data_IF_849087852979
#
_entry.id   IF_849087852979
#
_cell.length_a   1.000
_cell.length_b   1.000
_cell.length_c   1.000
_cell.angle_alpha   90.00
_cell.angle_beta   90.00
_cell.angle_gamma   90.00
#
_symmetry.space_group_name_H-M   'P 1'
#
loop_
_entity.id
_entity.type
_entity.pdbx_description
1 polymer ?
#
# COMPACT_ATOMS: atom_id res chain seq x y z
N UNK A 1 5.46 13.78 49.53
CA UNK A 1 6.81 12.99 49.22
C UNK A 1 7.92 13.01 48.07
N UNK A 2 7.53 13.07 46.95
CA UNK A 2 8.22 13.16 46.02
C UNK A 2 8.92 14.70 45.90
N UNK A 3 8.46 15.34 46.08
CA UNK A 3 9.19 16.86 46.47
C UNK A 3 10.18 16.96 47.69
N UNK A 4 9.79 16.41 48.55
CA UNK A 4 10.67 16.22 49.98
C UNK A 4 11.92 15.40 49.54
N UNK A 5 11.59 13.97 48.99
CA UNK A 5 13.17 13.75 48.23
C UNK A 5 13.42 14.47 47.09
N UNK A 6 12.61 14.55 46.35
CA UNK A 6 13.96 15.32 45.44
C UNK A 6 14.45 16.85 46.24
N UNK A 7 13.84 17.63 47.01
CA UNK A 7 14.74 18.35 47.63
C UNK A 7 15.80 17.96 48.52
N UNK A 8 15.84 16.74 49.30
CA UNK A 8 17.20 16.05 50.07
C UNK A 8 17.73 15.24 49.19
N UNK A 9 17.74 15.58 47.54
CA UNK A 9 19.09 14.44 47.06
C UNK A 9 20.47 14.54 46.67
N UNK A 10 20.90 16.47 47.09
CA UNK A 10 22.03 16.81 47.38
C UNK A 10 22.38 16.90 48.48
N UNK A 11 21.83 16.17 49.91
CA UNK A 11 22.55 15.39 51.25
C UNK A 11 23.02 14.25 51.10
N UNK A 12 21.64 13.46 50.26
CA UNK A 12 21.46 12.27 50.12
C UNK A 12 23.17 11.36 49.21
N UNK A 13 24.54 11.32 49.81
CA UNK A 13 25.31 11.03 49.21
C UNK A 13 25.11 9.45 48.62
N UNK A 14 23.79 8.72 48.40
CA UNK A 14 23.88 7.45 48.52
C UNK A 14 24.40 6.77 47.50
N UNK A 15 25.23 5.87 48.56
CA UNK A 15 26.03 4.49 47.21
C UNK A 15 25.63 4.32 46.63
N UNK A 16 25.78 3.56 45.33
CA UNK A 16 25.35 3.37 44.28
C UNK A 16 24.50 1.99 44.65
N UNK A 17 24.24 1.37 45.76
CA UNK A 17 23.24 0.28 45.72
C UNK A 17 21.92 0.37 46.84
N UNK A 18 21.89 2.04 47.41
CA UNK A 18 20.46 2.12 47.93
C UNK A 18 19.63 2.67 47.58
N UNK A 19 18.73 1.69 47.37
CA UNK A 19 17.15 1.80 46.68
C UNK A 19 16.90 2.88 47.41
N UNK A 20 16.46 4.14 46.53
CA UNK A 20 15.57 5.56 46.99
C UNK A 20 13.76 4.99 47.55
N UNK A 21 13.84 4.50 48.66
CA UNK A 21 12.61 4.59 49.22
C UNK A 21 11.50 5.06 49.62
N UNK A 22 12.28 6.45 49.83
CA UNK A 22 11.42 7.58 49.79
C UNK A 22 10.16 7.70 48.53
N UNK A 23 11.32 7.56 47.62
CA UNK A 23 10.34 7.77 45.96
C UNK A 23 9.70 6.65 45.73
N UNK A 24 9.76 5.51 45.88
CA UNK A 24 8.93 4.21 45.80
C UNK A 24 7.71 4.33 46.73
N UNK A 25 8.37 5.21 48.07
CA UNK A 25 6.92 4.88 48.93
C UNK A 25 5.87 5.91 48.48
N UNK A 26 6.64 7.52 47.84
CA UNK A 26 6.07 8.10 47.70
C UNK A 26 5.04 7.92 46.27
N UNK A 27 5.42 7.15 45.18
CA UNK A 27 4.86 6.04 44.30
C UNK A 27 3.71 5.24 44.47
N UNK A 28 3.97 4.62 45.85
CA UNK A 28 3.12 3.92 46.16
C UNK A 28 2.10 4.48 46.60
N UNK A 29 2.36 5.79 47.69
CA UNK A 29 1.16 6.62 48.33
C UNK A 29 0.43 7.04 46.91
N UNK A 30 0.76 7.82 46.15
CA UNK A 30 0.04 7.95 44.73
C UNK A 30 -0.84 7.04 44.02
N UNK A 31 -0.13 6.01 43.91
CA UNK A 31 -1.10 4.70 43.38
C UNK A 31 -1.99 4.83 44.59
N UNK A 32 -1.79 4.33 45.56
CA UNK A 32 -3.05 4.11 46.74
C UNK A 32 -4.04 4.68 46.65
N UNK A 33 -3.19 6.32 46.55
CA UNK A 33 -4.57 7.48 46.50
C UNK A 33 -5.08 7.54 45.23
N UNK A 34 -4.54 7.15 44.12
CA UNK A 34 -5.41 6.71 42.85
C UNK A 34 -6.64 6.15 43.34
N UNK A 35 -6.10 4.94 43.59
CA UNK A 35 -7.18 3.47 43.35
C UNK A 35 -8.56 4.29 44.92
N UNK A 36 -8.10 4.91 46.21
CA UNK A 36 -9.02 5.33 46.42
C UNK A 36 -9.83 6.58 45.80
N UNK A 37 -9.38 7.16 44.63
CA UNK A 37 -10.27 8.16 44.38
C UNK A 37 -10.93 7.26 43.39
N UNK A 38 -10.41 6.66 42.64
CA UNK A 38 -10.91 5.68 41.73
C UNK A 38 -12.53 4.66 42.47
N UNK A 39 -12.42 4.71 43.84
CA UNK A 39 -13.44 3.76 44.19
C UNK A 39 -14.15 4.55 44.80
N UNK A 40 -14.11 5.93 45.44
CA UNK A 40 -14.71 6.94 45.92
C UNK A 40 -15.57 7.36 44.86
N UNK A 41 -15.08 7.66 43.14
CA UNK A 41 -15.67 8.04 42.30
C UNK A 41 -16.91 7.05 41.83
N UNK A 42 -16.41 5.96 41.49
CA UNK A 42 -17.05 4.63 41.18
C UNK A 42 -18.15 3.93 42.17
N UNK A 43 -18.66 4.63 43.43
CA UNK A 43 -20.13 4.77 44.23
C UNK A 43 -21.04 5.58 43.63
N UNK A 44 -20.61 6.54 42.86
CA UNK A 44 -21.14 7.68 41.70
C UNK A 44 -21.41 7.27 40.60
N UNK A 45 -22.36 7.55 40.14
CA UNK A 45 -22.79 7.06 38.59
C UNK A 45 -21.59 7.31 36.98
N UNK A 46 -20.53 8.01 37.56
CA UNK A 46 -20.02 7.88 36.31
C UNK A 46 -18.42 7.57 36.59
N UNK A 47 -18.91 6.50 36.35
CA UNK A 47 -17.53 5.59 36.31
C UNK A 47 -17.01 5.29 34.54
N UNK A 48 -17.04 6.27 33.65
CA UNK A 48 -16.72 7.23 32.45
C UNK A 48 -15.71 7.55 32.70
N UNK A 49 -15.43 8.68 33.87
CA UNK A 49 -14.37 9.63 34.24
C UNK A 49 -12.94 9.43 34.96
N UNK A 50 -13.21 8.41 35.46
CA UNK A 50 -11.71 7.93 36.00
C UNK A 50 -10.76 7.52 34.34
N UNK A 51 -10.61 7.04 33.37
CA UNK A 51 -9.81 6.99 32.52
C UNK A 51 -9.27 8.53 31.65
N UNK A 52 -10.42 9.04 31.97
CA UNK A 52 -9.80 10.67 31.93
C UNK A 52 -8.76 11.54 32.69
N UNK A 53 -8.58 10.51 34.11
CA UNK A 53 -8.13 10.89 34.87
C UNK A 53 -6.80 10.77 34.90
N UNK A 54 -6.83 8.86 35.03
CA UNK A 54 -5.67 8.76 35.21
C UNK A 54 -4.52 8.13 33.78
N UNK A 55 -5.37 8.59 32.67
CA UNK A 55 -3.97 8.63 31.81
C UNK A 55 -3.45 9.92 31.28
N UNK A 56 -3.68 11.19 31.57
CA UNK A 56 -2.66 12.33 31.60
C UNK A 56 -1.77 11.74 32.33
N UNK A 57 -2.23 11.29 33.79
CA UNK A 57 -1.51 11.33 34.82
C UNK A 57 0.15 9.81 34.64
N UNK A 58 -0.40 8.81 33.59
CA UNK A 58 0.46 7.64 33.45
C UNK A 58 1.23 8.41 32.44
N UNK A 59 0.63 9.26 30.98
CA UNK A 59 1.39 10.01 30.66
C UNK A 59 2.12 11.21 30.98
N UNK A 60 2.29 11.44 32.35
CA UNK A 60 2.60 12.33 32.94
C UNK A 60 4.17 11.75 33.81
N UNK A 61 3.81 10.91 34.11
CA UNK A 61 4.78 9.87 34.74
C UNK A 61 6.10 9.80 34.09
N UNK A 62 5.36 9.28 33.29
CA UNK A 62 6.21 8.80 31.34
C UNK A 62 7.35 10.15 30.91
N UNK A 63 6.44 11.06 30.75
CA UNK A 63 6.89 12.69 30.71
C UNK A 63 8.29 12.75 31.17
N UNK A 64 7.31 12.80 32.73
CA UNK A 64 8.81 13.27 33.81
C UNK A 64 9.81 12.23 33.77
N UNK A 65 10.08 10.59 33.79
CA UNK A 65 10.90 9.85 33.65
C UNK A 65 11.84 9.98 32.96
N UNK A 66 11.27 11.22 31.91
CA UNK A 66 11.59 11.00 30.26
C UNK A 66 12.95 12.46 30.60
N UNK A 67 12.08 13.20 30.82
CA UNK A 67 13.00 14.26 31.00
C UNK A 67 14.17 14.40 32.26
N UNK A 68 13.66 13.24 33.30
CA UNK A 68 14.95 13.03 33.94
C UNK A 68 16.20 11.82 33.42
N UNK A 69 15.72 11.22 32.22
CA UNK A 69 16.69 10.18 31.83
C UNK A 69 18.20 11.27 30.86
N UNK A 70 18.26 12.14 31.47
CA UNK A 70 19.43 12.96 31.03
C UNK A 70 20.41 13.49 32.12
N UNK A 71 19.84 13.14 33.35
CA UNK A 71 20.34 13.44 34.48
C UNK A 71 21.49 12.26 35.13
N UNK A 72 22.23 12.08 36.10
CA UNK A 72 22.91 11.19 36.49
C UNK A 72 22.07 10.40 37.85
N UNK A 73 20.72 11.21 38.08
CA UNK A 73 19.45 10.71 38.79
C UNK A 73 18.34 9.56 37.99
N UNK A 74 18.60 9.09 37.07
CA UNK A 74 18.27 8.43 35.87
C UNK A 74 18.01 7.15 36.66
N UNK A 75 19.02 6.29 37.59
CA UNK A 75 18.48 5.11 38.17
C UNK A 75 17.42 5.05 39.35
N UNK A 76 17.83 5.96 40.15
CA UNK A 76 17.53 6.60 41.16
C UNK A 76 15.60 7.13 41.03
N UNK A 77 15.42 7.78 40.49
CA UNK A 77 14.30 8.31 39.70
C UNK A 77 13.70 8.00 38.30
N UNK A 78 14.27 7.84 37.68
CA UNK A 78 13.93 7.54 36.06
C UNK A 78 12.67 6.42 35.91
N UNK A 79 13.82 5.05 36.57
CA UNK A 79 13.20 3.68 36.56
C UNK A 79 11.97 3.46 37.00
N UNK A 80 11.83 3.64 38.40
CA UNK A 80 10.51 3.91 39.21
C UNK A 80 9.28 4.68 38.61
N UNK A 81 9.56 5.84 38.02
CA UNK A 81 8.95 6.64 37.44
C UNK A 81 7.97 6.12 35.74
N UNK A 82 9.03 5.02 35.38
CA UNK A 82 8.44 4.56 34.29
C UNK A 82 7.87 3.29 34.89
N UNK A 83 8.48 2.58 35.33
CA UNK A 83 7.48 1.46 36.09
C UNK A 83 6.22 1.56 36.50
N UNK A 84 6.20 2.68 37.06
CA UNK A 84 4.87 3.64 37.68
C UNK A 84 3.77 4.01 36.55
N UNK A 85 4.44 4.53 35.50
CA UNK A 85 3.60 4.76 33.91
C UNK A 85 3.41 3.70 33.64
N UNK A 86 4.27 2.24 33.31
CA UNK A 86 3.77 1.46 32.41
C UNK A 86 2.37 0.56 33.31
N UNK A 87 2.32 0.67 35.08
CA UNK A 87 1.72 -0.33 36.20
C UNK A 87 0.25 0.51 35.90
N UNK A 88 0.42 1.89 35.88
CA UNK A 88 -0.74 2.67 35.66
C UNK A 88 -1.24 2.69 34.48
N UNK A 89 -0.95 2.19 33.11
CA UNK A 89 -1.50 2.05 31.92
C UNK A 89 -2.22 0.40 31.90
N UNK A 90 -1.73 -0.71 32.47
CA UNK A 90 -2.11 -1.94 32.85
C UNK A 90 -3.17 -2.12 33.59
N UNK A 91 -3.74 -1.36 35.16
CA UNK A 91 -4.17 -1.72 35.88
C UNK A 91 -5.62 -0.90 34.57
N UNK A 92 -5.72 -0.03 34.42
CA UNK A 92 -6.92 0.70 33.93
C UNK A 92 -7.30 -0.20 32.91
N UNK A 93 -7.10 -0.88 31.74
CA UNK A 93 -6.66 -1.96 31.37
C UNK A 93 -7.41 -2.80 31.64
N UNK A 94 -6.60 -3.96 32.37
CA UNK A 94 -7.65 -4.89 33.46
C UNK A 94 -8.67 -4.27 33.81
N UNK A 95 -9.35 -3.20 34.70
CA UNK A 95 -10.57 -2.67 35.29
C UNK A 95 -11.30 -2.84 33.95
N UNK A 96 -11.39 -1.97 33.05
CA UNK A 96 -11.98 -1.90 31.61
C UNK A 96 -12.18 -3.13 31.05
N UNK A 97 -11.39 -4.28 30.89
CA UNK A 97 -11.90 -5.62 30.49
C UNK A 97 -12.39 -6.31 31.23
N UNK A 98 -12.30 -5.96 32.36
CA UNK A 98 -12.73 -6.69 33.80
C UNK A 98 -14.53 -6.31 33.68
N UNK A 99 -14.86 -4.98 33.41
CA UNK A 99 -15.90 -4.18 33.17
C UNK A 99 -16.75 -3.85 31.27
N UNK A 100 -15.50 -4.93 30.76
CA UNK A 100 -16.33 -4.74 29.07
C UNK A 100 -16.36 -3.71 28.65
N UNK A 101 -15.46 -2.37 28.69
CA UNK A 101 -15.64 -1.13 28.25
C UNK A 101 -14.63 -1.06 27.07
N UNK A 102 -15.29 -1.92 25.95
CA UNK A 102 -14.33 -2.13 24.59
C UNK A 102 -13.82 -0.51 24.00
N UNK A 103 -14.14 0.18 24.20
CA UNK A 103 -13.99 1.77 24.27
C UNK A 103 -12.83 2.55 24.55
N UNK A 104 -12.86 2.08 26.21
CA UNK A 104 -11.93 2.64 27.25
C UNK A 104 -10.48 1.46 26.72
N UNK A 105 -10.88 0.57 26.43
CA UNK A 105 -9.96 -1.10 26.33
C UNK A 105 -8.87 -0.35 24.58
N UNK A 106 -9.61 0.26 23.58
CA UNK A 106 -9.40 0.85 22.48
C UNK A 106 -8.40 1.96 22.36
N UNK A 107 -8.81 2.77 23.45
CA UNK A 107 -8.11 3.99 24.23
C UNK A 107 -7.22 3.96 24.63
N UNK A 108 -7.04 3.25 25.61
CA UNK A 108 -5.70 2.89 27.06
C UNK A 108 -4.77 2.28 25.81
N UNK A 109 -5.00 1.34 25.11
CA UNK A 109 -3.76 0.29 23.86
C UNK A 109 -3.33 1.60 23.04
N UNK A 110 -4.15 2.82 22.36
CA UNK A 110 -3.37 3.56 21.59
C UNK A 110 -2.79 4.48 22.52
N UNK A 111 -3.10 4.94 23.03
CA UNK A 111 -2.20 5.62 24.18
C UNK A 111 -1.11 4.83 24.61
N UNK A 112 -1.04 3.67 25.19
CA UNK A 112 0.35 2.56 25.24
C UNK A 112 0.90 2.54 24.45
N UNK A 113 0.20 2.59 22.96
CA UNK A 113 1.22 2.08 21.87
C UNK A 113 1.86 3.94 21.63
N UNK A 114 1.44 4.73 21.37
CA UNK A 114 1.62 6.20 21.40
C UNK A 114 3.17 6.70 22.58
N UNK A 115 2.73 6.14 23.41
CA UNK A 115 3.88 6.08 24.86
C UNK A 115 4.96 5.33 24.33
N UNK A 116 4.80 4.27 24.29
CA UNK A 116 5.74 3.17 23.69
C UNK A 116 6.28 3.66 21.99
N UNK A 117 5.95 4.15 21.53
CA UNK A 117 5.92 5.17 19.90
C UNK A 117 6.83 5.98 20.28
N UNK A 118 6.81 7.22 21.17
CA UNK A 118 7.44 7.75 21.46
C UNK A 118 9.08 7.81 22.31
N UNK A 119 8.98 6.69 23.67
CA UNK A 119 9.54 6.25 24.10
C UNK A 119 10.61 5.55 22.93
N UNK A 120 10.14 4.68 21.79
CA UNK A 120 11.07 3.77 21.06
C UNK A 120 11.66 4.99 20.16
N UNK A 121 11.16 6.09 19.58
CA UNK A 121 11.53 7.16 18.73
C UNK A 121 12.83 7.80 19.56
N UNK A 122 12.75 8.35 21.23
CA UNK A 122 14.01 8.76 21.77
C UNK A 122 14.63 7.75 21.68
N UNK A 123 15.09 7.07 22.11
CA UNK A 123 15.93 5.84 22.50
C UNK A 123 16.67 5.37 21.30
N UNK A 124 15.95 5.39 19.81
CA UNK A 124 16.46 4.38 18.79
C UNK A 124 16.47 3.33 18.76
N UNK A 125 15.46 2.45 19.88
CA UNK A 125 15.68 0.92 20.11
C UNK A 125 14.41 0.13 19.32
N UNK A 126 14.30 -0.87 18.44
CA UNK A 126 13.56 -1.19 17.42
C UNK A 126 12.70 -2.74 17.99
N UNK A 127 12.95 -2.90 19.20
CA UNK A 127 12.15 -3.23 20.03
C UNK A 127 10.48 -2.78 20.40
N UNK A 128 11.02 -2.04 21.24
CA UNK A 128 9.91 -0.91 21.59
C UNK A 128 8.93 -0.81 20.35
N UNK A 129 9.53 -0.07 19.32
CA UNK A 129 8.67 0.58 18.18
C UNK A 129 7.84 -0.96 17.51
N UNK A 130 8.28 -2.07 17.85
CA UNK A 130 7.42 -2.88 18.11
C UNK A 130 6.35 -3.53 18.56
N UNK A 131 6.36 -3.46 19.88
CA UNK A 131 5.64 -3.52 21.18
C UNK A 131 4.82 -2.49 21.01
N UNK A 132 5.02 -1.01 20.45
CA UNK A 132 3.82 0.09 20.16
C UNK A 132 2.60 -0.66 18.91
N UNK A 133 3.52 -1.14 18.14
CA UNK A 133 2.21 -1.41 16.93
C UNK A 133 1.51 -2.25 17.19
N UNK A 134 1.98 -3.56 18.13
CA UNK A 134 1.27 -4.64 18.63
C UNK A 134 0.42 -4.34 19.49
N UNK A 135 0.69 -3.40 20.12
CA UNK A 135 -0.17 -2.88 21.20
C UNK A 135 -1.47 -1.72 20.70
N UNK A 136 -1.34 -1.01 19.56
CA UNK A 136 -2.02 -0.37 18.58
C UNK A 136 -3.09 -1.32 18.28
N UNK A 137 -2.67 -2.33 17.29
CA UNK A 137 -3.19 -3.16 16.93
C UNK A 137 -4.30 -3.82 17.25
N UNK A 138 -4.00 -4.53 18.62
CA UNK A 138 -4.84 -4.99 19.77
C UNK A 138 -6.21 -4.02 20.26
N UNK A 139 -5.62 -3.02 20.21
CA UNK A 139 -6.62 -1.61 20.33
C UNK A 139 -7.57 -1.55 19.04
N UNK A 140 -7.17 -1.77 18.00
CA UNK A 140 -7.78 -2.07 16.77
C UNK A 140 -9.02 -3.24 16.64
N UNK A 141 -8.09 -4.34 16.08
CA UNK A 141 -8.96 -5.22 16.54
C UNK A 141 -10.22 -5.51 17.80
N UNK A 142 -9.65 -5.20 19.07
CA UNK A 142 -10.89 -5.55 19.82
C UNK A 142 -11.89 -3.84 19.96
N UNK A 143 -11.73 -3.01 19.18
CA UNK A 143 -12.93 -2.20 18.68
C UNK A 143 -13.24 -2.17 17.58
N UNK A 144 -12.82 -2.28 16.94
CA UNK A 144 -13.44 -2.66 15.25
C UNK A 144 -14.46 -3.67 14.89
N UNK A 145 -14.51 -5.14 16.35
CA UNK A 145 -15.50 -6.07 16.08
C UNK A 145 -16.42 -5.41 17.34
N UNK A 146 -16.69 -4.60 17.89
CA UNK A 146 -17.30 -4.35 18.63
C UNK A 146 -18.34 -3.13 18.28
N UNK A 147 -17.76 -1.97 17.83
CA UNK A 147 -18.12 -0.86 17.30
C UNK A 147 -17.88 -0.43 16.45
N UNK A 148 -18.87 -0.96 15.12
CA UNK A 148 -18.81 -0.62 13.60
C UNK A 148 -18.28 1.02 12.85
N UNK A 149 -19.48 1.74 13.98
CA UNK A 149 -19.16 3.33 14.23
C UNK A 149 -17.82 4.31 14.10
N UNK A 150 -17.03 3.42 14.86
CA UNK A 150 -15.62 3.89 15.02
C UNK A 150 -14.40 3.63 14.11
N UNK A 151 -14.96 2.31 13.19
CA UNK A 151 -14.36 2.43 12.14
C UNK A 151 -13.13 2.89 11.44
N UNK A 152 -13.84 4.27 10.51
CA UNK A 152 -13.06 4.96 9.80
C UNK A 152 -12.13 6.03 10.74
N UNK A 153 -12.24 6.39 12.22
CA UNK A 153 -11.44 6.84 13.01
C UNK A 153 -9.81 5.88 13.57
N UNK A 154 -9.95 4.56 13.68
CA UNK A 154 -9.01 3.77 13.98
C UNK A 154 -7.91 3.32 13.01
N UNK A 155 -8.91 3.55 11.43
CA UNK A 155 -8.57 3.48 10.60
C UNK A 155 -7.29 4.52 9.70
N UNK A 156 -7.94 5.59 9.98
CA UNK A 156 -7.29 6.82 9.68
C UNK A 156 -6.37 6.63 10.75
N UNK A 157 -6.34 6.61 11.91
CA UNK A 157 -4.87 6.79 13.19
C UNK A 157 -3.89 5.19 12.40
N UNK A 158 -4.41 4.55 12.11
CA UNK A 158 -3.17 3.07 11.68
C UNK A 158 -2.69 3.93 10.32
N UNK A 159 -3.52 4.55 9.79
CA UNK A 159 -3.20 5.10 8.56
C UNK A 159 -2.00 6.44 8.81
N UNK A 160 -2.18 6.96 9.70
CA UNK A 160 -1.50 8.04 9.82
C UNK A 160 0.32 7.45 10.53
N UNK A 161 -0.01 6.32 11.18
CA UNK A 161 0.89 6.00 12.04
C UNK A 161 1.83 5.33 11.13
N UNK A 162 1.31 4.39 10.32
CA UNK A 162 1.85 4.10 9.15
C UNK A 162 2.75 4.89 8.30
N UNK A 163 2.41 6.01 7.61
CA UNK A 163 2.62 6.97 7.28
C UNK A 163 3.96 7.57 7.59
N UNK A 164 3.61 7.98 9.48
CA UNK A 164 4.22 8.37 10.11
C UNK A 164 6.07 7.91 10.21
N UNK A 165 5.60 6.48 10.33
CA UNK A 165 6.39 5.08 10.24
C UNK A 165 7.10 4.99 8.85
N UNK A 166 6.50 5.28 7.86
CA UNK A 166 7.57 5.04 6.65
C UNK A 166 8.09 6.52 6.29
N UNK A 167 7.70 8.00 6.80
CA UNK A 167 8.22 9.29 6.72
C UNK A 167 9.53 9.08 7.65
N UNK A 168 8.99 8.05 9.30
CA UNK A 168 10.46 8.11 10.07
C UNK A 168 11.78 6.93 9.33
N UNK A 169 11.52 6.27 9.03
CA UNK A 169 12.47 5.01 8.01
C UNK A 169 12.73 6.02 7.04
N UNK A 170 11.97 6.79 6.27
CA UNK A 170 13.01 7.60 4.86
C UNK A 170 13.94 8.86 6.09
N UNK A 171 13.63 8.81 6.87
CA UNK A 171 14.58 10.21 7.22
C UNK A 171 15.75 9.33 8.22
N UNK A 172 15.98 7.91 8.30
CA UNK A 172 16.74 7.47 9.12
C UNK A 172 17.66 6.70 7.62
N UNK A 173 18.14 7.04 6.84
CA UNK A 173 18.36 6.56 5.42
C UNK A 173 19.75 4.83 5.91
N UNK A 174 20.73 4.93 7.07
CA UNK A 174 21.35 4.13 7.68
C UNK A 174 21.61 3.46 8.31
N UNK A 175 20.49 2.78 8.86
CA UNK A 175 20.86 2.15 10.14
C UNK A 175 20.46 0.29 9.90
N UNK A 176 21.05 -0.86 10.34
CA UNK A 176 21.20 -1.82 10.33
C UNK A 176 19.55 -2.71 10.80
N UNK A 177 18.44 -1.85 10.86
CA UNK A 177 17.16 -2.18 11.68
C UNK A 177 16.27 -2.05 9.89
N UNK A 178 16.72 -2.63 9.35
CA UNK A 178 16.05 -2.52 7.31
C UNK A 178 15.24 -3.43 7.13
N UNK A 179 15.56 -4.68 8.08
CA UNK A 179 14.77 -5.90 7.67
C UNK A 179 13.30 -6.54 8.60
N UNK A 180 13.66 -5.70 10.08
CA UNK A 180 12.83 -6.18 11.22
C UNK A 180 11.74 -4.91 10.84
N UNK A 181 11.78 -3.69 10.32
CA UNK A 181 11.35 -2.92 9.73
C UNK A 181 10.25 -3.23 8.56
N UNK A 182 10.51 -4.05 7.56
CA UNK A 182 9.91 -4.89 6.60
C UNK A 182 9.10 -5.50 6.80
N UNK A 183 8.98 -6.38 8.15
CA UNK A 183 8.39 -7.55 8.20
C UNK A 183 7.02 -7.06 8.94
N UNK A 184 7.21 -5.63 10.16
CA UNK A 184 6.12 -4.71 10.56
C UNK A 184 5.39 -3.96 9.45
N UNK A 185 5.89 -3.50 8.24
CA UNK A 185 5.33 -2.61 7.33
C UNK A 185 4.20 -4.23 6.89
N UNK A 186 4.94 -5.40 6.72
CA UNK A 186 4.34 -6.45 5.68
C UNK A 186 3.19 -6.98 6.38
N UNK A 187 3.50 -6.97 7.71
CA UNK A 187 2.46 -7.65 8.68
C UNK A 187 1.32 -6.77 8.81
N UNK A 188 1.44 -5.16 8.75
CA UNK A 188 0.53 -4.61 8.62
C UNK A 188 -0.55 -4.04 7.26
N UNK A 189 0.59 -4.95 6.37
CA UNK A 189 -0.59 -5.31 4.97
C UNK A 189 -1.11 -6.47 4.77
N UNK A 190 -0.64 -7.22 5.25
CA UNK A 190 -1.02 -8.92 5.23
C UNK A 190 -2.27 -9.19 6.01
N UNK A 191 -2.46 -8.19 7.29
CA UNK A 191 -3.49 -8.54 8.24
C UNK A 191 -4.92 -7.59 7.44
N UNK A 192 -5.56 -6.38 7.03
CA UNK A 192 -5.96 -6.17 6.34
C UNK A 192 -6.81 -6.97 5.31
N UNK A 193 -5.53 -7.36 4.60
CA UNK A 193 -5.72 -8.06 3.50
C UNK A 193 -6.56 -9.51 3.94
N UNK A 194 -6.15 -10.24 4.74
CA UNK A 194 -6.60 -11.25 5.22
C UNK A 194 -8.35 -10.94 5.64
N UNK A 195 -8.18 -9.76 6.56
CA UNK A 195 -9.72 -9.57 7.00
C UNK A 195 -10.62 -8.79 5.56
N UNK A 196 -10.09 -8.23 4.72
CA UNK A 196 -11.05 -8.19 3.95
C UNK A 196 -11.33 -9.70 2.80
N UNK A 197 -10.59 -10.66 2.85
CA UNK A 197 -10.68 -11.74 2.63
C UNK A 197 -11.80 -12.66 3.56
N UNK A 198 -11.26 -12.58 5.08
CA UNK A 198 -12.51 -13.31 5.84
C UNK A 198 -13.74 -13.01 5.68
N UNK A 199 -13.90 -11.55 5.72
CA UNK A 199 -15.33 -11.23 5.61
C UNK A 199 -15.98 -11.31 4.40
N UNK A 200 -15.82 -12.00 3.36
CA UNK A 200 -15.72 -12.40 1.75
C UNK A 200 -16.48 -11.31 1.39
N UNK A 201 -16.52 -11.77 0.16
CA UNK A 201 -17.11 -10.16 -1.10
C UNK A 201 -17.99 -9.79 -0.64
N UNK A 202 -19.27 -10.55 -0.22
CA UNK A 202 -20.69 -10.34 0.17
C UNK A 202 -21.18 -8.33 0.41
N UNK A 203 -20.28 -8.47 1.59
CA UNK A 203 -20.28 -6.62 1.65
C UNK A 203 -19.80 -5.51 0.76
N UNK A 204 -19.33 -5.90 -0.20
CA UNK A 204 -18.80 -5.39 -1.44
C UNK A 204 -17.26 -4.81 -0.64
N UNK A 205 -16.39 -4.08 -1.35
CA UNK A 205 -15.00 -3.67 -1.41
C UNK A 205 -15.49 -2.69 -0.42
N UNK A 206 -15.17 -2.79 1.49
CA UNK A 206 -15.05 -1.63 1.55
C UNK A 206 -14.35 -0.12 1.64
N UNK A 207 -13.98 1.09 1.32
CA UNK A 207 -13.72 1.82 1.32
C UNK A 207 -11.55 1.42 2.40
N UNK A 208 -11.92 0.92 3.22
CA UNK A 208 -11.15 0.16 4.03
C UNK A 208 -10.12 -0.60 3.19
N UNK A 209 -10.55 -1.32 2.86
CA UNK A 209 -9.33 -2.32 1.80
C UNK A 209 -8.79 -1.55 0.89
N UNK A 210 -9.56 -0.95 -0.17
CA UNK A 210 -9.25 0.30 -1.26
C UNK A 210 -8.03 0.98 -0.50
N UNK A 211 -7.86 1.84 0.82
CA UNK A 211 -6.90 2.56 1.35
C UNK A 211 -5.91 1.51 1.68
N UNK A 212 -5.87 0.72 2.28
CA UNK A 212 -4.64 -0.46 2.58
C UNK A 212 -4.18 -0.56 1.89
N UNK A 213 -4.55 -0.92 0.49
CA UNK A 213 -3.74 -1.31 -0.83
C UNK A 213 -3.22 0.29 -1.36
N UNK A 214 -4.08 1.06 -1.40
CA UNK A 214 -3.25 2.07 -1.53
C UNK A 214 -1.91 2.82 -0.60
N UNK A 215 -2.06 2.64 0.39
CA UNK A 215 -0.22 2.78 1.31
C UNK A 215 0.19 1.89 1.09
N UNK A 216 -0.37 0.48 0.97
CA UNK A 216 0.46 -0.99 0.76
C UNK A 216 1.33 -0.21 -0.08
N UNK A 217 0.77 0.31 -1.45
CA UNK A 217 2.05 0.29 -2.96
C UNK A 217 2.76 1.98 -2.28
N UNK A 218 2.27 2.38 -2.26
CA UNK A 218 2.92 3.73 -1.60
C UNK A 218 3.71 3.75 -1.13
N UNK A 219 4.15 2.83 0.32
CA UNK A 219 4.85 2.62 0.76
C UNK A 219 6.13 1.19 0.16
N UNK A 220 5.77 -0.19 0.03
CA UNK A 220 6.40 -0.19 -0.69
C UNK A 220 7.15 0.62 -2.24
N UNK A 221 6.29 1.03 -2.81
CA UNK A 221 7.30 2.16 -3.87
C UNK A 221 8.19 2.54 -3.57
N UNK A 222 7.79 3.27 -2.49
CA UNK A 222 8.65 4.45 -1.75
C UNK A 222 10.17 3.77 -1.33
N UNK A 223 9.84 2.48 -0.70
CA UNK A 223 11.12 1.76 -0.01
C UNK A 223 12.32 1.12 -1.00
N UNK A 224 11.23 0.86 -2.77
CA UNK A 224 11.58 0.26 -3.83
C UNK A 224 12.44 1.39 -4.43
N UNK A 225 11.77 2.39 -4.57
CA UNK A 225 12.53 3.74 -5.07
C UNK A 225 14.16 4.21 -4.49
N UNK A 226 13.46 4.08 -3.43
CA UNK A 226 14.92 4.43 -2.52
C UNK A 226 16.29 3.29 -2.50
N UNK A 227 16.15 2.01 -2.33
CA UNK A 227 16.85 0.75 -2.37
C UNK A 227 16.95 0.56 -3.94
N UNK A 228 16.61 1.31 -4.64
CA UNK A 228 16.63 0.70 -6.46
C UNK A 228 15.99 -0.48 -6.52
N UNK A 229 15.35 -1.43 -5.70
CA UNK A 229 15.18 -2.36 -6.14
C UNK A 229 13.93 -2.75 -6.88
N UNK A 230 14.21 -2.87 -8.45
CA UNK A 230 12.60 -3.12 -9.35
C UNK A 230 11.65 -3.85 -8.88
N UNK A 231 12.53 -5.16 -8.36
CA UNK A 231 10.84 -6.55 -8.26
C UNK A 231 10.11 -5.55 -7.35
N UNK A 232 10.36 -4.92 -5.95
CA UNK A 232 9.31 -4.54 -5.15
C UNK A 232 9.10 -3.51 -5.89
N UNK A 233 9.72 -2.66 -6.73
CA UNK A 233 8.61 -1.63 -7.47
C UNK A 233 7.55 -2.03 -8.37
N UNK A 234 8.17 -3.12 -8.88
CA UNK A 234 6.85 -3.42 -9.65
C UNK A 234 5.83 -4.31 -8.91
N UNK A 235 6.37 -4.99 -8.08
CA UNK A 235 5.36 -5.27 -6.82
C UNK A 235 4.09 -4.11 -6.67
N UNK A 236 4.69 -3.11 -6.07
CA UNK A 236 4.03 -1.47 -5.31
C UNK A 236 2.74 -1.70 -6.64
N UNK A 237 3.50 -1.19 -7.86
CA UNK A 237 2.25 -1.09 -9.17
C UNK A 237 1.43 -1.97 -9.22
N UNK A 238 1.73 -3.52 -8.89
CA UNK A 238 0.72 -4.77 -9.34
C UNK A 238 -0.23 -3.97 -7.56
N UNK A 239 0.12 -3.42 -6.79
CA UNK A 239 -1.06 -3.07 -5.78
C UNK A 239 -1.74 -1.73 -6.21
N UNK A 240 -1.22 -0.91 -7.05
CA UNK A 240 -1.74 0.03 -7.45
C UNK A 240 -2.56 -0.36 -8.79
N UNK A 241 -2.03 -1.28 -9.45
CA UNK A 241 -3.70 -1.80 -9.82
C UNK A 241 -4.52 -2.60 -9.17
N UNK A 242 -4.42 -3.03 -8.08
CA UNK A 242 -5.55 -3.80 -7.28
C UNK A 242 -6.52 -2.47 -6.62
N UNK A 243 -5.89 -1.58 -6.41
CA UNK A 243 -5.87 -0.25 -5.56
C UNK A 243 -7.22 0.16 -6.71
N UNK A 244 -6.98 0.55 -7.98
CA UNK A 244 -7.47 0.87 -8.97
C UNK A 244 -9.08 -0.08 -9.00
N UNK A 245 -8.81 -1.73 -9.09
CA UNK A 245 -9.45 -2.78 -9.42
C UNK A 245 -10.53 -2.34 -7.89
N UNK A 246 -10.58 -2.28 -6.91
CA UNK A 246 -11.33 -2.02 -5.85
C UNK A 246 -11.84 -1.32 -5.60
N UNK A 247 -11.49 0.02 -6.29
CA UNK A 247 -12.24 1.69 -6.47
C UNK A 247 -13.68 1.11 -7.28
N UNK A 248 -13.46 0.58 -8.70
CA UNK A 248 -13.98 0.23 -9.70
C UNK A 248 -15.30 -0.71 -9.30
N UNK A 249 -14.64 -1.58 -8.20
CA UNK A 249 -15.79 -2.74 -8.06
C UNK A 249 -16.92 -1.79 -6.74
N UNK A 250 -16.66 -0.64 -6.30
CA UNK A 250 -17.50 -0.27 -5.15
C UNK A 250 -17.95 0.64 -5.90
N UNK A 251 -17.64 1.17 -7.27
CA UNK A 251 -18.44 1.58 -7.77
C UNK A 251 -19.42 0.88 -8.81
N UNK A 252 -19.60 -0.47 -8.77
CA UNK A 252 -20.18 -1.10 -9.51
C UNK A 252 -20.06 -1.50 -10.64
N UNK A 253 -18.58 -0.66 -11.46
CA UNK A 253 -18.75 -0.73 -13.31
C UNK A 253 -18.31 -2.60 -13.44
N UNK A 254 -19.06 -2.34 -14.46
CA UNK A 254 -19.57 -3.73 -14.91
C UNK A 254 -18.67 -4.01 -16.01
N UNK A 255 -17.91 -2.93 -16.61
CA UNK A 255 -17.10 -2.80 -17.88
C UNK A 255 -15.57 -3.87 -17.40
N UNK A 256 -15.65 -4.84 -18.66
CA UNK A 256 -14.61 -5.84 -18.73
C UNK A 256 -13.31 -5.10 -18.47
N UNK A 257 -13.20 -4.14 -19.77
CA UNK A 257 -12.28 -3.81 -20.44
C UNK A 257 -11.77 -3.01 -19.21
N UNK A 258 -12.56 -2.16 -18.55
CA UNK A 258 -11.90 -1.31 -17.37
C UNK A 258 -10.91 -2.42 -16.29
N UNK A 259 -11.03 -3.52 -16.15
CA UNK A 259 -9.98 -4.31 -15.40
C UNK A 259 -8.97 -4.89 -15.95
N UNK A 260 -8.81 -4.65 -17.22
CA UNK A 260 -8.08 -5.22 -18.09
C UNK A 260 -7.00 -4.36 -18.54
N UNK A 261 -7.56 -2.86 -19.04
CA UNK A 261 -6.51 -1.66 -19.01
C UNK A 261 -5.67 -1.27 -18.69
N UNK A 262 -5.58 -1.27 -17.09
CA UNK A 262 -4.59 -0.67 -15.89
C UNK A 262 -3.75 -1.88 -16.22
N UNK A 263 -4.02 -3.17 -16.26
CA UNK A 263 -3.12 -4.28 -15.90
C UNK A 263 -2.14 -4.44 -17.13
N UNK A 264 -2.64 -4.46 -18.72
CA UNK A 264 -1.66 -4.18 -19.50
C UNK A 264 -1.24 -3.17 -19.90
N UNK A 265 -1.52 -1.95 -19.28
CA UNK A 265 -1.03 -0.61 -19.21
C UNK A 265 0.38 -0.99 -18.54
N UNK A 266 0.36 -1.34 -17.21
CA UNK A 266 1.14 -1.80 -16.59
C UNK A 266 2.58 -2.66 -16.84
N UNK A 267 1.90 -4.17 -17.20
CA UNK A 267 2.60 -4.67 -18.06
C UNK A 267 3.55 -3.91 -19.36
N UNK A 268 3.19 -3.35 -20.10
CA UNK A 268 3.70 -2.54 -21.15
C UNK A 268 4.40 -1.97 -20.27
N UNK A 269 4.47 -0.99 -19.29
CA UNK A 269 5.40 0.03 -18.77
C UNK A 269 6.53 -0.88 -18.41
N UNK A 270 6.24 -1.95 -17.54
CA UNK A 270 7.59 -2.84 -16.92
C UNK A 270 8.30 -2.98 -18.14
N UNK A 271 7.48 -3.75 -19.09
CA UNK A 271 8.30 -4.00 -20.43
C UNK A 271 9.43 -2.97 -20.86
N UNK A 272 8.54 -1.72 -20.91
CA UNK A 272 9.18 -0.14 -21.18
C UNK A 272 10.62 0.10 -20.26
N UNK A 273 10.19 -0.19 -18.99
CA UNK A 273 11.66 -0.27 -18.17
C UNK A 273 13.01 -1.36 -18.10
N UNK A 274 12.46 -2.28 -18.69
CA UNK A 274 13.40 -3.44 -18.52
C UNK A 274 14.09 -3.07 -20.14
N UNK A 275 13.67 -2.55 -20.83
CA UNK A 275 14.23 -2.31 -22.16
C UNK A 275 15.25 -1.02 -22.12
N UNK A 276 15.38 -0.26 -21.37
CA UNK A 276 16.09 1.29 -20.60
C UNK A 276 17.64 0.36 -19.92
N UNK A 277 16.92 -0.80 -19.60
CA UNK A 277 18.22 -1.45 -18.58
C UNK A 277 18.75 -2.64 -19.13
N UNK A 278 18.04 -2.62 -20.76
CA UNK A 278 19.06 -3.97 -21.63
C UNK A 278 18.76 -5.43 -20.88
N UNK A 279 17.49 -5.35 -20.27
CA UNK A 279 16.95 -6.70 -20.03
C UNK A 279 16.09 -7.48 -21.24
N UNK A 280 16.44 -7.95 -21.89
CA UNK A 280 15.76 -7.97 -23.56
C UNK A 280 15.00 -9.23 -23.40
N UNK A 281 15.04 -10.67 -22.65
CA UNK A 281 13.65 -11.44 -22.19
C UNK A 281 12.97 -11.04 -21.28
N UNK A 282 13.11 -10.16 -20.44
CA UNK A 282 11.95 -9.55 -19.24
C UNK A 282 11.11 -8.62 -20.08
N UNK A 283 12.02 -7.87 -20.82
CA UNK A 283 11.21 -6.91 -21.81
C UNK A 283 9.99 -7.75 -22.61
N UNK A 284 10.65 -8.59 -23.38
CA UNK A 284 9.68 -9.51 -24.14
C UNK A 284 8.54 -10.29 -23.97
N UNK A 285 9.04 -10.87 -22.43
CA UNK A 285 7.88 -11.33 -22.13
C UNK A 285 6.76 -9.94 -21.26
N UNK A 286 6.89 -9.07 -20.60
CA UNK A 286 6.31 -8.15 -20.39
C UNK A 286 5.42 -7.39 -21.14
N UNK A 287 6.36 -6.76 -22.59
CA UNK A 287 5.77 -6.35 -23.74
C UNK A 287 4.52 -7.68 -24.33
N UNK A 288 5.01 -8.18 -24.10
CA UNK A 288 4.06 -9.59 -24.83
C UNK A 288 2.70 -9.84 -24.25
N UNK A 289 2.89 -9.80 -22.85
CA UNK A 289 1.45 -10.13 -22.18
C UNK A 289 0.41 -9.11 -22.18
N UNK A 290 1.43 -7.58 -21.68
CA UNK A 290 0.66 -6.54 -21.79
C UNK A 290 -0.29 -6.41 -23.25
N UNK A 291 0.59 -6.67 -24.53
CA UNK A 291 0.25 -6.25 -26.00
C UNK A 291 -1.19 -7.54 -26.08
N UNK A 292 -0.78 -8.80 -25.72
CA UNK A 292 -1.97 -9.57 -25.66
C UNK A 292 -3.21 -9.37 -24.96
N UNK A 293 -2.88 -8.66 -23.41
CA UNK A 293 -3.77 -8.38 -22.92
C UNK A 293 -4.92 -7.29 -23.37
N UNK A 294 -4.11 -6.21 -23.63
CA UNK A 294 -5.16 -5.19 -24.08
C UNK A 294 -5.41 -5.30 -25.50
N UNK A 295 -4.46 -6.08 -26.94
CA UNK A 295 -5.55 -6.34 -28.26
C UNK A 295 -5.79 -7.46 -27.93
N UNK A 296 -6.07 -8.68 -27.69
CA UNK A 296 -6.62 -9.58 -27.06
C UNK A 296 -7.99 -8.95 -26.75
N UNK A 297 -8.30 -8.53 -25.69
CA UNK A 297 -9.29 -8.32 -24.53
C UNK A 297 -10.05 -7.70 -25.78
N UNK A 298 -9.42 -6.40 -26.20
CA UNK A 298 -10.36 -5.81 -26.86
C UNK A 298 -10.92 -6.09 -28.15
N UNK A 299 -10.29 -6.90 -28.97
CA UNK A 299 -10.22 -8.08 -30.10
C UNK A 299 -11.26 -8.82 -29.90
N UNK A 300 -11.52 -9.17 -28.91
CA UNK A 300 -12.21 -10.62 -28.09
C UNK A 300 -13.82 -10.10 -28.11
N UNK A 301 -13.86 -8.49 -27.64
CA UNK A 301 -15.40 -7.87 -27.33
C UNK A 301 -15.82 -7.32 -28.23
N UNK A 302 -14.67 -6.77 -29.80
CA UNK A 302 -15.26 -6.40 -30.62
C UNK A 302 -15.91 -7.68 -31.32
N UNK A 303 -16.26 -8.91 -31.29
CA UNK A 303 -16.32 -9.79 -32.01
C UNK A 303 -18.23 -10.01 -32.24
N UNK A 304 -18.93 -9.27 -31.66
CA UNK A 304 -20.26 -9.62 -31.37
C UNK A 304 -21.11 -8.60 -32.42
N UNK A 305 -21.75 -8.27 -33.36
CA UNK A 305 -22.10 -7.20 -34.34
C UNK A 305 -22.18 -6.18 -33.89
N UNK A 306 -22.43 -5.61 -32.72
CA UNK A 306 -23.12 -4.53 -32.05
C UNK A 306 -21.83 -3.80 -31.04
N UNK A 307 -21.23 -4.71 -31.36
CA UNK A 307 -19.93 -3.75 -30.58
C UNK A 307 -18.64 -2.98 -31.54
N UNK A 308 -19.31 -1.89 -31.73
CA UNK A 308 -18.41 -0.95 -32.48
C UNK A 308 -17.57 -0.01 -31.73
N UNK A 309 -17.74 0.31 -30.30
CA UNK A 309 -17.12 0.62 -29.68
C UNK A 309 -15.66 0.04 -29.10
N UNK A 310 -15.68 -1.18 -28.88
CA UNK A 310 -14.48 -2.38 -28.87
C UNK A 310 -13.52 -2.50 -30.61
N UNK A 311 -14.64 -2.55 -31.22
CA UNK A 311 -13.52 -2.37 -32.94
C UNK A 311 -12.84 -0.69 -32.76
N UNK A 312 -13.28 0.09 -32.87
CA UNK A 312 -12.86 1.54 -32.34
C UNK A 312 -12.02 1.49 -31.63
N UNK A 313 -11.99 0.70 -30.52
CA UNK A 313 -10.72 0.50 -28.98
C UNK A 313 -9.80 -0.34 -29.64
N UNK A 314 -10.23 -1.78 -30.07
CA UNK A 314 -8.65 -2.59 -30.82
C UNK A 314 -8.36 -2.20 -31.75
N UNK A 315 -8.64 -0.79 -32.91
CA UNK A 315 -8.09 -0.64 -33.81
C UNK A 315 -7.45 0.58 -33.41
N UNK A 316 -7.67 1.66 -32.44
CA UNK A 316 -6.77 2.30 -31.66
C UNK A 316 -5.47 1.97 -30.83
N UNK A 317 -5.89 0.90 -30.04
CA UNK A 317 -4.78 0.02 -29.45
C UNK A 317 -3.94 -0.37 -30.37
N UNK A 318 -4.49 -1.03 -31.25
CA UNK A 318 -3.25 -2.06 -32.46
C UNK A 318 -2.61 -0.39 -33.35
N UNK A 319 -3.37 0.27 -33.59
CA UNK A 319 -2.56 1.63 -34.00
C UNK A 319 -1.71 2.62 -33.09
N UNK A 320 -1.78 2.66 -32.12
CA UNK A 320 -0.71 3.09 -30.88
C UNK A 320 0.29 1.99 -31.17
N UNK A 321 0.28 0.94 -30.67
CA UNK A 321 1.00 -0.40 -30.61
C UNK A 321 2.12 -0.25 -32.02
N UNK A 322 1.47 -0.21 -33.12
CA UNK A 322 2.18 0.40 -34.62
C UNK A 322 3.22 1.77 -34.17
N UNK A 323 2.18 2.78 -33.92
CA UNK A 323 3.21 3.99 -33.99
C UNK A 323 4.33 4.06 -32.94
N UNK A 324 4.20 3.17 -31.54
CA UNK A 324 4.87 3.06 -30.67
C UNK A 324 6.11 2.00 -31.03
N UNK A 325 5.45 0.99 -31.82
CA UNK A 325 6.68 -0.36 -32.79
C UNK A 325 7.27 0.70 -33.70
N UNK A 326 6.91 1.79 -34.45
CA UNK A 326 7.75 2.83 -35.37
C UNK A 326 8.53 3.50 -34.75
N UNK A 327 8.60 4.21 -33.87
CA UNK A 327 9.20 4.89 -33.07
C UNK A 327 10.06 4.78 -32.74
N UNK A 328 9.55 3.18 -31.50
CA UNK A 328 10.72 2.88 -30.37
C UNK A 328 11.44 1.71 -31.33
N UNK A 329 11.76 1.46 -32.61
CA UNK A 329 11.84 0.53 -33.72
C UNK A 329 12.24 -0.64 -32.93
N UNK A 330 11.02 -1.43 -32.41
CA UNK A 330 10.36 -2.40 -32.04
C UNK A 330 9.83 -3.71 -32.62
N UNK A 331 10.27 -4.62 -33.55
CA UNK A 331 9.63 -5.50 -34.37
C UNK A 331 8.28 -6.35 -33.32
N UNK A 332 8.31 -6.46 -32.26
CA UNK A 332 7.04 -6.77 -31.23
C UNK A 332 5.93 -5.64 -31.40
N UNK A 333 6.17 -4.64 -31.31
CA UNK A 333 4.83 -3.57 -31.21
C UNK A 333 4.09 -3.70 -32.49
N UNK A 334 4.90 -3.65 -34.20
CA UNK A 334 5.37 -3.38 -35.07
C UNK A 334 3.91 -4.57 -35.46
N UNK A 335 4.48 -6.01 -35.31
CA UNK A 335 4.09 -7.15 -35.39
C UNK A 335 2.48 -7.44 -34.61
N UNK A 336 2.59 -7.21 -33.35
CA UNK A 336 1.45 -7.33 -32.58
C UNK A 336 0.07 -6.05 -33.29
N UNK A 337 1.07 -5.27 -33.26
CA UNK A 337 -0.12 -3.95 -33.85
C UNK A 337 -0.87 -3.97 -35.41
N UNK A 338 0.18 -4.44 -36.44
CA UNK A 338 0.02 -5.04 -37.69
C UNK A 338 -1.07 -6.05 -37.65
N UNK A 339 -1.08 -7.04 -36.82
CA UNK A 339 -1.77 -8.44 -36.94
C UNK A 339 -2.99 -8.07 -35.93
N UNK A 340 -3.08 -7.48 -35.40
CA UNK A 340 -4.25 -7.67 -34.36
C UNK A 340 -5.36 -6.36 -35.14
N UNK A 341 -4.51 -5.17 -36.23
CA UNK A 341 -5.27 -4.45 -37.01
C UNK A 341 -6.20 -5.15 -38.45
N UNK A 342 -5.17 -6.07 -38.88
CA UNK A 342 -5.50 -6.77 -39.85
C UNK A 342 -6.52 -7.63 -39.34
N UNK A 343 -6.71 -8.22 -38.04
CA UNK A 343 -7.17 -9.58 -37.38
C UNK A 343 -8.90 -8.14 -36.87
N UNK A 344 -9.01 -7.50 -36.31
CA UNK A 344 -9.73 -6.80 -36.33
C UNK A 344 -10.49 -6.56 -38.27
N UNK A 345 -10.09 -5.55 -39.03
CA UNK A 345 -10.47 -5.35 -40.33
C UNK A 345 -10.76 -6.64 -40.79
N UNK A 346 -10.58 -8.02 -40.75
CA UNK A 346 -11.04 -9.43 -41.31
C UNK A 346 -12.43 -9.63 -40.38
N UNK A 347 -11.94 -9.51 -38.89
CA UNK A 347 -13.13 -9.76 -38.27
C UNK A 347 -14.76 -8.82 -38.63
N UNK A 348 -14.39 -7.42 -38.89
CA UNK A 348 -14.71 -6.81 -39.13
C UNK A 348 -16.26 -6.84 -40.72
N UNK A 349 -15.14 -7.00 -41.46
CA UNK A 349 -15.38 -6.70 -42.72
C UNK A 349 -15.75 -8.43 -43.42
N UNK A 350 -15.31 -9.47 -42.62
CA UNK A 350 -15.82 -10.39 -43.28
C UNK A 350 -17.15 -10.89 -43.39
N UNK A 351 -17.94 -10.86 -42.22
CA UNK A 351 -19.32 -10.65 -42.06
C UNK A 351 -20.47 -10.05 -43.27
N UNK A 352 -20.25 -8.81 -43.14
CA UNK A 352 -20.57 -7.88 -44.55
C UNK A 352 -20.09 -8.65 -45.57
N UNK A 353 -19.24 -9.01 -45.78
CA UNK A 353 -18.56 -9.12 -47.15
C UNK A 353 -19.36 -10.43 -47.69
N UNK A 354 -19.45 -11.74 -47.15
CA UNK A 354 -19.98 -12.69 -46.95
C UNK A 354 -21.26 -12.60 -47.63
N UNK A 355 -22.14 -11.73 -47.11
CA UNK A 355 -23.59 -10.87 -47.61
C UNK A 355 -23.36 -10.25 -48.71
N UNK A 356 -22.61 -10.03 -49.33
CA UNK A 356 -22.26 -9.32 -50.34
C UNK A 356 -22.84 -10.47 -51.76
N UNK A 357 -23.14 -9.88 -52.73
CA UNK A 357 -23.18 -10.53 -54.26
C UNK A 357 -22.35 -11.27 -54.35
N UNK A 358 -21.58 -12.38 -55.32
CA UNK A 358 -20.55 -13.29 -55.55
C UNK A 358 -20.08 -12.07 -56.65
N UNK A 359 -20.67 -11.26 -57.24
CA UNK A 359 -20.13 -10.37 -58.23
C UNK A 359 -19.20 -9.15 -57.71
N UNK A 360 -19.94 -8.52 -56.97
CA UNK A 360 -19.53 -7.17 -56.03
C UNK A 360 -17.92 -8.00 -55.00
N UNK A 361 -18.73 -9.38 -54.14
CA UNK A 361 -17.11 -9.97 -53.70
C UNK A 361 -15.63 -9.86 -54.93
N UNK A 362 -15.89 -10.96 -56.25
CA UNK A 362 -14.93 -10.97 -57.21
C UNK A 362 -14.58 -9.79 -57.50
N UNK A 363 -15.25 -8.27 -57.19
CA UNK A 363 -15.10 -7.11 -58.00
C UNK A 363 -14.31 -6.12 -57.15
N UNK A 364 -14.88 -6.39 -55.60
CA UNK A 364 -13.98 -5.55 -54.80
C UNK A 364 -12.18 -6.17 -54.35
N UNK A 365 -12.47 -7.40 -54.50
CA UNK A 365 -11.38 -8.65 -53.99
C UNK A 365 -10.25 -8.01 -55.36
N UNK A 366 -11.01 -8.41 -56.49
CA UNK A 366 -10.35 -8.00 -58.13
C UNK A 366 -9.50 -6.18 -57.88
N UNK A 367 -10.54 -5.04 -57.44
CA UNK A 367 -10.18 -4.18 -57.35
C UNK A 367 -9.02 -3.78 -56.43
N UNK A 368 -8.74 -4.68 -54.94
CA UNK A 368 -8.37 -4.32 -54.06
C UNK A 368 -6.47 -5.24 -54.93
N UNK A 369 -6.53 -6.32 -55.17
CA UNK A 369 -5.49 -7.14 -56.32
C UNK A 369 -4.68 -6.07 -57.23
N UNK A 370 -5.68 -5.39 -57.95
CA UNK A 370 -5.14 -4.59 -59.11
C UNK A 370 -4.67 -3.32 -58.54
N UNK A 371 -5.40 -2.22 -57.48
CA UNK A 371 -4.38 -1.70 -56.64
C UNK A 371 -3.34 -1.55 -56.01
N UNK A 372 -3.38 -3.33 -55.30
CA UNK A 372 -1.99 -3.41 -54.99
C UNK A 372 -0.31 -3.84 -55.81
N UNK A 373 -1.29 -4.70 -57.05
CA UNK A 373 -0.37 -5.02 -57.86
C UNK A 373 0.23 -3.77 -58.43
N UNK A 374 -0.74 -2.36 -59.08
CA UNK A 374 -0.98 -1.46 -59.44
C UNK A 374 0.34 -0.36 -58.21
N UNK A 375 0.03 -0.44 -57.33
CA UNK A 375 1.36 0.22 -55.99
C UNK A 375 2.17 -0.13 -56.43
N UNK A 376 2.41 -1.69 -55.97
CA UNK A 376 3.80 -2.54 -56.47
C UNK A 376 4.15 -2.19 -57.71
N UNK A 377 3.78 -2.69 -59.05
CA UNK A 377 4.29 -1.87 -60.23
C UNK A 377 4.77 -0.10 -60.52
N UNK A 378 3.63 0.65 -60.09
CA UNK A 378 4.13 1.95 -59.96
C UNK A 378 5.66 2.70 -59.34
N UNK A 379 5.20 1.68 -58.05
CA UNK A 379 6.78 1.77 -56.65
C UNK A 379 7.48 0.70 -57.02
N UNK A 380 7.19 0.34 -58.09
CA UNK A 380 8.60 -1.27 -58.04
C UNK A 380 10.05 -0.73 -57.23
N UNK A 381 10.87 0.00 -58.23
CA UNK A 381 11.87 1.04 -57.67
C UNK A 381 11.89 1.23 -56.48
N UNK A 382 10.88 2.11 -55.84
CA UNK A 382 11.02 2.92 -54.93
C UNK A 382 11.07 1.53 -53.60
N UNK A 383 9.56 0.74 -53.97
CA UNK A 383 9.55 -0.85 -52.93
C UNK A 383 10.65 -1.10 -52.83
N UNK A 384 11.46 -1.42 -53.76
CA UNK A 384 12.63 -2.82 -53.65
C UNK A 384 13.70 -1.84 -52.96
N UNK A 385 14.28 -0.70 -53.05
CA UNK A 385 14.90 0.16 -52.35
C UNK A 385 14.35 0.76 -51.03
N UNK A 386 13.11 0.78 -50.79
CA UNK A 386 12.39 1.02 -49.50
C UNK A 386 12.26 -0.59 -48.94
N UNK A 387 12.18 -1.44 -49.19
CA UNK A 387 12.47 -3.11 -49.18
C UNK A 387 13.60 -3.36 -48.25
N UNK A 388 14.70 -3.21 -49.55
CA UNK A 388 15.73 -3.60 -49.42
C UNK A 388 16.56 -2.28 -48.07
N UNK A 389 16.52 -1.54 -47.93
CA UNK A 389 16.61 -0.45 -46.38
C UNK A 389 15.90 -0.67 -45.38
N UNK A 390 14.48 -0.88 -45.53
CA UNK A 390 13.64 -1.53 -44.51
C UNK A 390 14.13 -2.75 -43.79
N UNK A 391 14.13 -3.92 -45.20
CA UNK A 391 15.04 -5.23 -44.22
C UNK A 391 16.38 -4.47 -43.80
N UNK A 392 17.41 -4.19 -44.14
CA UNK A 392 18.67 -3.67 -42.97
C UNK A 392 18.40 -3.08 -42.34
N UNK A 393 17.48 -2.19 -42.13
CA UNK A 393 17.22 -1.29 -40.41
C UNK A 393 16.14 -1.72 -39.72
N UNK A 394 15.42 -2.75 -40.72
CA UNK A 394 14.73 -4.14 -39.72
C UNK A 394 15.45 -5.12 -38.94
N UNK A 395 16.62 -5.45 -39.84
CA UNK A 395 17.33 -6.42 -39.54
C UNK A 395 18.47 -5.78 -37.77
N UNK A 396 18.42 -4.64 -37.77
CA UNK A 396 18.87 -3.95 -36.53
C UNK A 396 18.54 -3.38 -35.61
N UNK A 397 16.58 -3.45 -35.78
CA UNK A 397 15.66 -3.14 -34.58
C UNK A 397 15.59 -4.20 -33.22
N UNK A 398 16.55 -5.39 -33.39
CA UNK A 398 16.61 -6.57 -31.79
C UNK A 398 18.00 -6.63 -31.59
N UNK A 399 18.84 -5.51 -32.06
CA UNK A 399 19.91 -5.59 -31.23
C UNK A 399 20.08 -4.35 -30.09
#
# INVERSE_FOLDING_TARGET
LLAFAWWYRGRLQMGPRALPLLSYAGFLVLYIAQFVVIAGLGQGRDSTSWPLLTTPFAAGCLALSWLLHRQSIRPVYGTPLRFSGLAFLIIPLAAATAYGEYVIIGYSFALAALAVLIDALLRRTSVELTGALVLLFAGYELTVWQLPEHRPVFIALAACLTLTYVALSWLRLTHPYRDELRLVGLMAAVIPLAEAVARGLDSGWSLTTTLTLAIISATVAADAIIRRQRHEFYASLGLVVLTIWSIWLDAAITEEQAYILPLGLLLLGIGWAERHEQHQARFQMASWLGLILLLGSSFLQSLPREALGYTALASFEAFVALVIGIRAHSRHYVLAGGVALLATAVAQIGPAFIDLSRWAQLGITGTILLAAGLLALFRKEQLLATRRRLASEWRQWDV
#
